data_IF_804184735382
#
_entry.id   IF_804184735382
#
_cell.length_a   1.000
_cell.length_b   1.000
_cell.length_c   1.000
_cell.angle_alpha   90.00
_cell.angle_beta   90.00
_cell.angle_gamma   90.00
#
_symmetry.space_group_name_H-M   'P 1'
#
loop_
_entity.id
_entity.type
_entity.pdbx_description
1 polymer ?
#
# COMPACT_ATOMS: atom_id res chain seq x y z
N UNK A 1 -16.54 -1.79 0.99
CA UNK A 1 -16.11 -1.69 -0.16
C UNK A 1 -16.65 0.14 -0.50
N UNK A 2 -15.96 1.07 -0.91
CA UNK A 2 -16.52 1.87 -1.74
C UNK A 2 -16.11 1.45 -2.90
N UNK A 3 -16.93 2.07 -4.14
CA UNK A 3 -16.88 2.11 -5.78
C UNK A 3 -16.50 3.56 -6.33
N UNK A 4 -14.83 3.99 -6.71
CA UNK A 4 -14.84 5.00 -7.33
C UNK A 4 -15.01 4.71 -8.72
N UNK A 5 -15.92 5.28 -9.72
CA UNK A 5 -16.09 5.20 -11.16
C UNK A 5 -15.52 6.71 -12.21
N UNK A 6 -15.34 6.36 -13.66
CA UNK A 6 -14.99 8.13 -13.95
C UNK A 6 -15.47 9.12 -14.03
N UNK A 7 -17.24 8.78 -13.50
CA UNK A 7 -18.01 9.65 -13.20
C UNK A 7 -18.29 10.15 -12.18
N UNK A 8 -17.76 9.87 -11.28
CA UNK A 8 -17.49 10.40 -9.43
C UNK A 8 -16.63 11.60 -9.35
N UNK A 9 -17.08 11.93 -8.68
CA UNK A 9 -16.39 13.65 -8.38
C UNK A 9 -15.07 13.46 -7.87
N UNK A 10 -14.95 12.21 -7.04
CA UNK A 10 -13.48 11.88 -6.45
C UNK A 10 -12.14 11.25 -7.27
N UNK A 11 -12.75 11.12 -8.42
CA UNK A 11 -12.30 9.88 -9.36
C UNK A 11 -10.59 9.86 -9.82
N UNK A 12 -10.91 11.64 -10.12
CA UNK A 12 -9.62 12.31 -10.42
C UNK A 12 -8.16 12.56 -9.82
N UNK A 13 -8.78 12.75 -8.07
CA UNK A 13 -8.04 12.35 -6.95
C UNK A 13 -7.90 10.88 -6.66
N UNK A 14 -8.74 10.65 -6.64
CA UNK A 14 -8.68 9.06 -6.52
C UNK A 14 -7.33 7.80 -7.11
N UNK A 15 -7.10 7.98 -8.29
CA UNK A 15 -6.27 7.88 -9.00
C UNK A 15 -4.95 8.42 -9.47
N UNK A 16 -5.05 9.53 -8.62
CA UNK A 16 -3.54 10.63 -9.07
C UNK A 16 -2.63 9.22 -8.10
N UNK A 17 -1.54 9.32 -8.41
CA UNK A 17 0.00 8.21 -7.41
C UNK A 17 0.97 9.40 -7.53
N UNK A 18 2.05 9.36 -7.19
CA UNK A 18 3.12 10.07 -6.51
C UNK A 18 3.82 10.47 -7.74
N UNK A 19 3.85 9.87 -8.82
CA UNK A 19 4.68 9.79 -9.85
C UNK A 19 3.65 10.26 -11.11
N UNK A 20 3.98 11.89 -11.70
CA UNK A 20 2.51 12.61 -12.07
C UNK A 20 2.65 12.39 -13.41
N UNK A 21 3.70 11.70 -14.15
CA UNK A 21 3.54 11.17 -15.53
C UNK A 21 2.60 9.95 -15.68
N UNK A 22 2.68 9.32 -14.93
CA UNK A 22 1.78 7.92 -14.68
C UNK A 22 0.19 8.40 -14.53
N UNK A 23 -0.28 8.52 -16.35
CA UNK A 23 -1.98 9.13 -16.28
C UNK A 23 -2.97 8.11 -16.54
N UNK A 24 -3.40 6.93 -15.77
CA UNK A 24 -3.69 5.59 -15.94
C UNK A 24 -5.37 6.25 -15.92
N UNK A 25 -6.04 5.58 -16.28
CA UNK A 25 -7.63 5.49 -16.28
C UNK A 25 -8.46 4.15 -15.78
N UNK A 26 -8.50 3.62 -14.36
CA UNK A 26 -8.59 2.42 -14.42
C UNK A 26 -10.00 2.86 -14.37
N UNK A 27 -11.06 1.54 -14.73
CA UNK A 27 -12.89 1.37 -14.76
C UNK A 27 -13.19 1.73 -13.93
N UNK A 28 -12.76 1.08 -12.58
CA UNK A 28 -13.30 1.14 -11.27
C UNK A 28 -12.02 1.23 -10.29
N UNK A 29 -12.16 1.85 -9.37
CA UNK A 29 -11.40 2.39 -8.21
C UNK A 29 -12.17 1.34 -6.94
N UNK A 30 -11.87 0.31 -6.41
CA UNK A 30 -12.29 -0.13 -5.38
C UNK A 30 -11.47 0.43 -3.74
N UNK A 31 -12.14 1.24 -2.69
CA UNK A 31 -11.50 1.12 -1.68
C UNK A 31 -11.95 0.64 -0.79
N UNK A 32 -10.93 -0.55 -0.67
CA UNK A 32 -10.86 -1.27 0.58
C UNK A 32 -10.58 -1.27 2.29
N UNK A 33 -11.52 -1.27 3.06
CA UNK A 33 -10.83 -0.80 4.68
C UNK A 33 -10.70 -2.39 4.91
N UNK A 34 -11.37 -3.58 4.72
CA UNK A 34 -10.94 -4.96 5.01
C UNK A 34 -10.37 -5.58 4.12
N UNK A 35 -9.65 -7.12 4.90
CA UNK A 35 -9.66 -8.10 3.80
C UNK A 35 -10.76 -8.58 3.41
N UNK A 36 -12.22 -8.12 3.75
CA UNK A 36 -12.99 -9.01 3.24
C UNK A 36 -13.70 -7.97 2.05
N UNK A 37 -13.16 -6.74 2.21
CA UNK A 37 -13.26 -5.73 1.20
C UNK A 37 -12.29 -5.99 -0.40
N UNK A 38 -11.23 -6.13 -0.27
CA UNK A 38 -10.26 -6.99 -0.82
C UNK A 38 -10.93 -8.13 -1.42
N UNK A 39 -11.52 -8.86 -0.88
CA UNK A 39 -11.97 -10.47 -1.28
C UNK A 39 -13.16 -10.02 -2.23
N UNK A 40 -13.95 -9.48 -1.93
CA UNK A 40 -15.56 -8.70 -2.86
C UNK A 40 -14.75 -8.12 -4.07
N UNK A 41 -14.06 -7.19 -3.73
CA UNK A 41 -12.85 -6.63 -5.50
C UNK A 41 -12.73 -7.84 -6.10
N UNK A 42 -12.01 -8.43 -5.84
CA UNK A 42 -11.46 -9.44 -6.53
C UNK A 42 -12.34 -10.33 -7.34
N UNK A 43 -13.94 -10.68 -6.74
CA UNK A 43 -14.81 -11.49 -6.82
C UNK A 43 -15.58 -10.37 -8.35
N UNK A 44 -15.49 -9.27 -7.92
CA UNK A 44 -16.04 -8.31 -8.98
C UNK A 44 -15.31 -8.29 -10.03
N UNK A 45 -13.86 -8.07 -9.72
CA UNK A 45 -12.67 -8.22 -11.27
C UNK A 45 -12.95 -9.35 -12.38
N UNK A 46 -13.07 -10.58 -11.09
CA UNK A 46 -12.83 -11.99 -11.65
C UNK A 46 -14.45 -12.04 -12.54
N UNK A 47 -15.51 -11.48 -12.12
CA UNK A 47 -17.07 -11.44 -12.78
C UNK A 47 -17.15 -11.10 -14.42
N UNK A 48 -16.24 -9.90 -13.86
CA UNK A 48 -16.78 -8.41 -15.36
C UNK A 48 -15.34 -9.01 -16.31
N UNK A 49 -13.62 -9.64 -15.54
CA UNK A 49 -12.99 -9.55 -16.66
C UNK A 49 -11.60 -8.55 -16.74
N UNK A 50 -11.78 -7.48 -15.15
CA UNK A 50 -11.10 -7.41 -14.60
C UNK A 50 -9.71 -7.02 -14.89
N UNK A 51 -9.05 -6.76 -15.81
CA UNK A 51 -7.32 -6.65 -15.07
C UNK A 51 -7.18 -5.78 -13.47
N UNK A 52 -6.29 -6.62 -12.60
CA UNK A 52 -6.42 -6.03 -11.64
C UNK A 52 -4.99 -5.60 -11.13
N UNK A 53 -5.04 -4.11 -10.57
CA UNK A 53 -3.51 -3.43 -9.59
C UNK A 53 -4.07 -2.89 -8.18
N UNK A 54 -3.11 -3.15 -7.90
CA UNK A 54 -3.14 -3.13 -6.30
C UNK A 54 -2.26 -1.67 -6.19
N UNK A 55 -3.02 -0.57 -5.58
CA UNK A 55 -2.74 0.61 -5.00
C UNK A 55 -2.49 0.50 -3.43
N UNK A 56 -1.55 1.07 -2.85
CA UNK A 56 -0.99 1.38 -1.35
C UNK A 56 -0.68 2.94 -1.68
N UNK A 57 0.76 3.00 -0.50
CA UNK A 57 1.23 4.88 -0.77
C UNK A 57 1.28 5.42 -2.45
N UNK A 58 1.31 4.51 -3.85
CA UNK A 58 1.17 4.87 -4.87
C UNK A 58 2.56 5.70 -5.70
N UNK A 59 3.82 4.99 -4.98
CA UNK A 59 4.92 5.48 -5.45
C UNK A 59 5.48 4.47 -6.40
N UNK A 60 4.85 3.63 -7.03
CA UNK A 60 5.65 2.90 -7.82
C UNK A 60 5.99 3.79 -8.76
N UNK A 61 7.56 3.58 -9.79
CA UNK A 61 7.69 4.53 -10.62
C UNK A 61 7.32 4.20 -11.93
N UNK A 62 7.46 3.04 -11.92
CA UNK A 62 6.53 2.19 -13.42
C UNK A 62 5.24 2.34 -13.59
N UNK A 63 4.60 2.71 -12.49
CA UNK A 63 2.88 2.79 -12.34
C UNK A 63 2.15 1.41 -12.38
N UNK A 64 2.47 0.90 -12.11
CA UNK A 64 1.91 -0.84 -12.18
C UNK A 64 0.84 -1.14 -10.70
N UNK A 65 0.86 -0.10 -10.46
CA UNK A 65 -0.44 0.14 -9.09
C UNK A 65 -1.57 0.83 -9.44
N UNK A 66 -1.89 1.39 -11.03
CA UNK A 66 -2.85 1.55 -11.63
C UNK A 66 -2.99 0.70 -12.91
N UNK A 67 -4.26 0.35 -13.66
CA UNK A 67 -4.39 0.09 -15.35
C UNK A 67 -5.01 0.72 -15.58
N UNK A 68 -5.52 0.42 -16.97
CA UNK A 68 -6.44 1.52 -17.81
C UNK A 68 -7.39 0.36 -18.14
N UNK A 69 -8.95 1.20 -17.54
CA UNK A 69 -9.93 -0.02 -18.21
C UNK A 69 -10.28 -0.88 -16.69
N UNK A 70 -9.20 -1.16 -15.77
CA UNK A 70 -9.47 -2.72 -15.04
C UNK A 70 -10.25 -2.39 -13.79
N UNK A 71 -10.02 -2.88 -12.57
CA UNK A 71 -10.09 -2.64 -11.73
C UNK A 71 -8.68 -2.13 -10.51
N UNK A 72 -8.59 -1.05 -10.00
CA UNK A 72 -7.60 -0.83 -9.14
C UNK A 72 -8.29 -1.15 -7.73
N UNK A 73 -7.70 -2.25 -6.89
CA UNK A 73 -7.92 -2.18 -5.12
C UNK A 73 -7.15 -1.43 -4.35
N UNK A 74 -8.11 -0.33 -4.07
CA UNK A 74 -6.68 0.50 -3.79
C UNK A 74 -7.10 0.28 -1.37
N UNK A 75 -6.04 0.13 -1.09
CA UNK A 75 -5.86 -0.07 0.52
C UNK A 75 -5.57 0.71 1.01
N UNK A 76 -5.19 1.81 0.31
CA UNK A 76 -5.08 3.06 1.39
C UNK A 76 -6.27 3.39 2.76
N UNK A 77 -7.40 2.48 2.48
CA UNK A 77 -7.94 2.94 3.99
C UNK A 77 -7.65 1.66 5.12
N UNK A 78 -6.87 0.78 4.71
CA UNK A 78 -6.12 0.12 5.59
C UNK A 78 -5.21 0.36 7.05
N UNK A 79 -5.58 1.32 7.67
CA UNK A 79 -4.85 1.82 8.17
C UNK A 79 -4.08 1.55 9.52
N UNK A 80 -4.92 0.63 9.84
CA UNK A 80 -4.32 -0.17 11.35
C UNK A 80 -3.37 -0.68 12.05
N UNK A 81 -2.75 -0.06 12.51
CA UNK A 81 -0.95 -0.35 13.44
C UNK A 81 -1.03 -0.77 14.79
N UNK A 82 -0.82 -2.05 15.04
CA UNK A 82 -0.38 -2.81 16.55
C UNK A 82 1.04 -2.71 16.91
N UNK A 83 1.79 -2.12 17.82
CA UNK A 83 2.94 -2.32 18.20
C UNK A 83 2.74 -3.07 19.36
N UNK A 84 3.65 -4.30 19.70
CA UNK A 84 3.96 -4.77 20.73
C UNK A 84 5.65 -4.51 21.19
N UNK A 85 5.36 -3.57 21.75
CA UNK A 85 7.30 -3.39 22.25
C UNK A 85 7.41 -4.31 22.70
N UNK A 86 6.92 -5.47 23.80
CA UNK A 86 8.01 -6.26 24.47
C UNK A 86 8.59 -7.50 23.33
N UNK A 87 7.79 -7.46 22.60
CA UNK A 87 8.23 -8.84 21.47
C UNK A 87 9.15 -7.72 19.98
N UNK A 88 9.33 -6.63 20.55
CA UNK A 88 9.27 -6.01 19.52
C UNK A 88 8.96 -6.00 18.00
N UNK A 89 7.41 -5.98 17.51
CA UNK A 89 7.15 -6.73 16.73
C UNK A 89 5.97 -5.41 16.51
N UNK A 90 5.49 -5.33 15.19
CA UNK A 90 4.54 -4.78 14.55
C UNK A 90 3.78 -5.25 13.44
N UNK A 91 2.25 -5.03 13.84
CA UNK A 91 1.16 -5.44 12.45
C UNK A 91 0.63 -4.26 12.43
N UNK A 92 0.84 -3.77 10.74
CA UNK A 92 0.07 -2.87 10.01
C UNK A 92 -0.72 -3.61 8.95
N UNK A 93 -1.73 -2.44 8.50
CA UNK A 93 -2.91 -2.77 7.65
C UNK A 93 -2.04 -2.04 6.55
N UNK A 94 -1.95 -2.77 5.17
CA UNK A 94 -1.85 -2.22 3.80
C UNK A 94 -1.69 -0.92 3.05
N UNK A 95 -2.38 -0.30 4.04
CA UNK A 95 -2.71 1.10 3.53
C UNK A 95 -1.77 2.21 4.02
N UNK A 96 -1.01 1.36 5.18
CA UNK A 96 -0.57 2.49 6.63
C UNK A 96 1.26 2.64 5.70
N UNK A 97 1.47 4.37 5.75
CA UNK A 97 2.73 4.39 5.14
C UNK A 97 3.46 4.88 6.29
N UNK A 98 5.11 4.63 5.94
CA UNK A 98 6.18 5.00 6.37
C UNK A 98 6.03 6.45 7.45
N UNK A 99 5.65 7.14 7.31
CA UNK A 99 5.39 8.51 8.08
C UNK A 99 4.36 7.82 9.17
N UNK A 100 3.60 7.34 9.17
CA UNK A 100 2.65 6.59 9.97
C UNK A 100 3.21 5.68 11.02
N UNK A 101 3.84 4.73 10.38
CA UNK A 101 4.42 3.54 10.76
C UNK A 101 5.69 4.02 11.93
N UNK A 102 6.44 4.93 11.42
CA UNK A 102 7.75 5.86 11.89
C UNK A 102 7.23 6.19 13.39
N UNK A 103 6.07 7.08 13.23
CA UNK A 103 4.88 7.71 14.04
C UNK A 103 5.07 6.68 15.62
N UNK A 104 4.13 5.62 14.51
CA UNK A 104 3.72 4.42 15.86
C UNK A 104 4.90 3.93 16.86
N UNK A 105 5.93 3.81 16.21
CA UNK A 105 6.85 2.66 16.49
C UNK A 105 7.77 3.59 17.71
N UNK A 106 8.10 4.92 17.45
CA UNK A 106 9.25 6.07 17.92
C UNK A 106 8.38 5.87 19.23
N UNK A 107 7.03 6.00 19.18
CA UNK A 107 6.60 6.14 21.09
C UNK A 107 7.20 5.27 21.69
N UNK A 108 7.28 3.91 21.23
CA UNK A 108 7.96 2.76 21.90
C UNK A 108 9.84 2.62 21.88
N UNK A 109 10.61 3.70 21.36
CA UNK A 109 11.60 4.11 20.94
C UNK A 109 12.19 2.85 20.24
N UNK A 110 10.92 2.24 19.37
CA UNK A 110 11.45 1.39 18.08
C UNK A 110 11.39 1.82 16.91
N UNK A 111 12.59 0.98 16.01
CA UNK A 111 12.72 1.38 14.63
C UNK A 111 13.44 0.26 13.41
N UNK A 112 12.71 0.08 12.63
CA UNK A 112 13.29 -0.67 11.48
C UNK A 112 13.87 -0.36 10.75
N UNK A 113 13.91 -0.67 9.22
CA UNK A 113 14.27 -0.59 7.96
C UNK A 113 13.23 -0.28 7.58
N UNK A 114 13.08 1.25 6.67
CA UNK A 114 11.95 1.45 6.07
C UNK A 114 12.32 2.63 4.76
N UNK A 115 11.45 2.72 4.23
CA UNK A 115 11.47 3.74 2.81
C UNK A 115 12.26 5.29 3.78
N UNK A 116 12.63 5.81 2.71
CA UNK A 116 12.88 7.48 3.22
C UNK A 116 12.13 8.40 3.21
N UNK A 117 10.84 8.41 2.18
CA UNK A 117 9.70 9.10 1.74
C UNK A 117 8.24 8.55 2.82
N UNK A 118 7.90 9.58 3.52
CA UNK A 118 7.20 9.75 4.56
C UNK A 118 5.60 8.81 3.75
N UNK A 119 5.69 9.20 3.04
CA UNK A 119 4.44 9.25 2.52
C UNK A 119 4.50 7.74 1.54
N UNK A 120 5.37 7.06 1.41
CA UNK A 120 5.63 5.52 0.51
C UNK A 120 4.83 4.68 1.57
N UNK A 121 4.04 4.22 1.00
CA UNK A 121 3.51 2.96 1.56
C UNK A 121 3.90 1.92 2.12
N UNK A 122 3.95 1.11 3.33
CA UNK A 122 4.98 -0.01 3.47
C UNK A 122 4.59 -1.15 3.32
N UNK A 123 3.04 -1.54 2.78
CA UNK A 123 3.01 -2.71 2.30
C UNK A 123 4.35 -3.27 0.80
N UNK A 124 4.00 -1.88 -0.18
CA UNK A 124 4.62 -1.98 -1.46
C UNK A 124 5.88 -1.89 -1.54
N UNK A 125 6.76 -1.10 -0.53
CA UNK A 125 8.30 -1.31 -0.20
C UNK A 125 8.23 -2.62 0.41
N UNK A 126 7.78 -3.11 1.32
CA UNK A 126 8.31 -4.41 2.08
C UNK A 126 8.17 -5.80 1.05
N UNK A 127 6.77 -5.73 0.24
CA UNK A 127 6.88 -6.88 -0.48
C UNK A 127 7.80 -6.22 -1.86
N UNK A 128 7.67 -5.32 -2.09
CA UNK A 128 8.73 -5.48 -3.43
C UNK A 128 10.26 -4.75 -3.32
N UNK A 129 10.68 -5.09 -2.16
CA UNK A 129 12.48 -4.51 -2.00
C UNK A 129 12.07 -2.51 -2.35
N UNK A 130 13.45 -2.19 -1.66
CA UNK A 130 13.32 -1.12 -1.64
C UNK A 130 14.77 -0.55 -0.59
N UNK A 131 15.46 0.75 -0.67
CA UNK A 131 16.57 1.10 -0.04
C UNK A 131 15.82 2.06 1.04
N UNK A 132 16.56 2.31 2.08
CA UNK A 132 16.27 2.81 3.45
C UNK A 132 17.33 3.49 4.35
N UNK A 133 17.05 4.51 5.29
CA UNK A 133 18.43 5.35 5.77
C UNK A 133 19.30 4.43 7.03
N UNK A 134 18.33 3.22 7.52
CA UNK A 134 19.56 2.04 8.58
C UNK A 134 19.49 1.08 7.77
N UNK A 135 19.48 0.64 6.25
CA UNK A 135 19.79 -0.23 5.46
C UNK A 135 21.56 -0.93 5.75
N UNK A 136 22.27 0.39 6.26
CA UNK A 136 23.65 -0.38 5.89
C UNK A 136 23.90 -1.01 7.43
N UNK A 137 23.32 -0.24 8.86
CA UNK A 137 23.21 -1.36 9.73
C UNK A 137 22.25 -1.79 9.97
N UNK A 138 21.49 -2.51 9.34
CA UNK A 138 20.30 -3.12 9.85
C UNK A 138 19.60 -4.41 8.80
N UNK A 139 20.32 -4.80 7.52
CA UNK A 139 20.40 -4.94 6.10
C UNK A 139 19.11 -4.40 5.48
N UNK A 140 19.15 -4.94 4.34
CA UNK A 140 18.26 -4.02 3.61
C UNK A 140 17.08 -4.86 3.46
N UNK A 141 15.57 -4.49 3.14
CA UNK A 141 14.34 -4.79 3.17
C UNK A 141 13.99 -6.26 2.23
N UNK A 142 14.83 -6.36 1.22
CA UNK A 142 14.76 -7.98 0.54
C UNK A 142 14.98 -8.67 0.93
N UNK A 143 15.63 -8.52 2.34
CA UNK A 143 16.32 -9.92 2.97
C UNK A 143 15.55 -10.38 4.08
N UNK A 144 14.55 -9.21 5.02
CA UNK A 144 14.26 -9.41 5.84
C UNK A 144 12.45 -9.70 5.72
N UNK A 145 11.92 -9.67 4.50
CA UNK A 145 10.83 -10.29 3.96
C UNK A 145 10.29 -11.97 4.28
N UNK A 146 11.52 -12.60 4.21
CA UNK A 146 11.46 -14.10 4.40
C UNK A 146 11.13 -14.33 5.80
N UNK A 147 11.18 -13.65 6.79
CA UNK A 147 10.82 -14.24 8.03
C UNK A 147 9.67 -13.84 8.76
N UNK A 148 8.43 -13.21 8.08
CA UNK A 148 7.27 -13.07 9.00
C UNK A 148 5.92 -12.67 8.03
N UNK A 149 5.82 -14.02 7.38
CA UNK A 149 4.45 -14.39 6.77
C UNK A 149 4.55 -16.01 7.44
N UNK A 150 3.44 -15.26 8.71
CA UNK A 150 3.07 -16.46 9.42
C UNK A 150 1.51 -16.76 9.88
#
# INVERSE_FOLDING_TARGET
MDLIKPDDARYDEARTVFNSMIDKRPGVIAQCATPADVRDALQLAASQGHDVAVRAGGHSVAGVCLNDDGLVIDVRPMKDIQVDADKRQVRVGAGVTWGEFDRATQEHGLATTGGRVSTTGVAGLTLGGGSGWTERAWASRATTSSRSIS
#
